data_IF_765890245062
#
_entry.id   IF_765890245062
#
_cell.length_a   1.000
_cell.length_b   1.000
_cell.length_c   1.000
_cell.angle_alpha   90.00
_cell.angle_beta   90.00
_cell.angle_gamma   90.00
#
_symmetry.space_group_name_H-M   'P 1'
#
loop_
_entity.id
_entity.type
_entity.pdbx_description
1 polymer ?
#
# COMPACT_ATOMS: atom_id res chain seq x y z
N UNK A 1 46.36 4.36 -65.84
CA UNK A 1 45.62 3.18 -65.59
C UNK A 1 46.66 1.66 -65.01
N UNK A 2 46.95 1.94 -63.55
CA UNK A 2 46.62 0.68 -63.10
C UNK A 2 46.62 0.84 -61.80
N UNK A 3 45.21 0.92 -61.26
CA UNK A 3 45.07 0.98 -59.98
C UNK A 3 45.69 -0.16 -58.65
N UNK A 4 46.77 0.29 -57.88
CA UNK A 4 46.90 -0.31 -56.44
C UNK A 4 45.69 -0.25 -55.71
N UNK A 5 44.87 -1.34 -55.84
CA UNK A 5 44.37 -1.67 -55.22
C UNK A 5 44.54 -1.46 -53.65
N UNK A 6 43.95 -0.37 -52.64
CA UNK A 6 43.67 -0.57 -50.72
C UNK A 6 43.09 -1.60 -50.79
N UNK A 7 43.98 -2.58 -50.27
CA UNK A 7 44.02 -3.59 -49.43
C UNK A 7 43.09 -3.23 -48.66
N UNK A 8 42.00 -3.05 -47.96
CA UNK A 8 41.24 -1.88 -47.09
C UNK A 8 40.53 -3.58 -46.25
N UNK A 9 41.18 -4.30 -46.08
CA UNK A 9 40.61 -5.46 -45.63
C UNK A 9 41.25 -5.72 -44.13
N UNK A 10 40.28 -5.00 -43.43
CA UNK A 10 40.22 -5.12 -41.47
C UNK A 10 40.40 -6.17 -41.24
N UNK A 11 40.45 -7.37 -41.97
CA UNK A 11 40.50 -8.95 -41.40
C UNK A 11 41.73 -9.62 -41.26
N UNK A 12 42.98 -8.74 -41.36
CA UNK A 12 44.51 -9.52 -41.15
C UNK A 12 45.03 -8.17 -39.83
N UNK A 13 44.39 -7.64 -39.43
CA UNK A 13 45.22 -6.49 -38.41
C UNK A 13 45.25 -6.98 -37.40
N UNK A 14 46.69 -7.26 -36.56
CA UNK A 14 46.95 -7.99 -35.65
C UNK A 14 46.18 -7.29 -34.27
N UNK A 15 45.53 -7.95 -33.46
CA UNK A 15 44.90 -7.41 -32.00
C UNK A 15 45.46 -7.61 -30.91
N UNK A 16 45.04 -6.42 -30.48
CA UNK A 16 46.22 -6.82 -28.91
C UNK A 16 45.24 -7.90 -28.21
N UNK A 17 44.11 -8.18 -27.94
CA UNK A 17 43.41 -9.47 -27.53
C UNK A 17 43.82 -10.31 -28.43
N UNK A 18 44.55 -10.63 -29.61
CA UNK A 18 45.28 -12.00 -30.17
C UNK A 18 46.13 -12.59 -29.45
N UNK A 19 47.19 -10.94 -29.28
CA UNK A 19 48.38 -11.11 -28.70
C UNK A 19 48.08 -11.95 -27.26
N UNK A 20 47.29 -10.83 -26.26
CA UNK A 20 47.06 -10.98 -24.80
C UNK A 20 46.31 -12.59 -24.70
N UNK A 21 45.54 -12.67 -24.96
CA UNK A 21 45.18 -14.52 -25.48
C UNK A 21 46.01 -15.42 -25.62
N UNK A 22 47.24 -15.35 -26.18
CA UNK A 22 48.15 -16.04 -26.15
C UNK A 22 49.58 -16.26 -25.07
N UNK A 23 49.45 -14.92 -24.35
CA UNK A 23 50.06 -14.74 -23.37
C UNK A 23 49.71 -15.78 -22.09
N UNK A 24 50.35 -16.46 -22.13
CA UNK A 24 50.26 -17.74 -20.66
C UNK A 24 50.62 -16.68 -19.50
N UNK A 25 51.53 -15.98 -19.09
CA UNK A 25 51.05 -15.27 -18.13
C UNK A 25 51.85 -13.67 -18.24
N UNK A 26 51.37 -12.86 -17.65
CA UNK A 26 51.48 -11.53 -17.30
C UNK A 26 52.29 -10.71 -15.84
N UNK A 27 53.46 -10.72 -15.70
CA UNK A 27 53.71 -10.69 -14.47
C UNK A 27 53.68 -9.03 -14.18
N UNK A 28 53.22 -8.31 -14.81
CA UNK A 28 52.88 -6.58 -14.12
C UNK A 28 51.31 -6.72 -13.72
N UNK A 29 51.50 -5.52 -12.94
CA UNK A 29 50.13 -5.20 -12.71
C UNK A 29 49.54 -4.17 -14.01
N UNK A 30 47.93 -3.96 -14.28
CA UNK A 30 47.13 -3.55 -15.31
C UNK A 30 48.26 -1.65 -15.33
N UNK A 31 48.21 -1.28 -13.89
CA UNK A 31 49.14 0.03 -14.48
C UNK A 31 50.18 0.39 -15.07
N UNK A 32 50.64 -0.90 -14.39
CA UNK A 32 52.31 -1.04 -15.32
C UNK A 32 52.13 -1.15 -16.67
N UNK A 33 51.38 -2.08 -17.16
CA UNK A 33 51.65 -2.90 -18.52
C UNK A 33 50.87 -1.27 -19.21
N UNK A 34 49.75 -1.02 -18.79
CA UNK A 34 49.39 0.08 -18.94
C UNK A 34 50.47 1.56 -19.15
N UNK A 35 51.31 1.81 -18.56
CA UNK A 35 52.14 2.31 -18.48
C UNK A 35 53.39 2.08 -19.46
N UNK A 36 53.94 1.15 -19.59
CA UNK A 36 54.67 0.37 -20.59
C UNK A 36 54.32 1.10 -22.13
N UNK A 37 52.65 0.51 -22.54
CA UNK A 37 52.20 0.49 -23.74
C UNK A 37 52.14 2.06 -23.74
N UNK A 38 52.17 2.92 -22.59
CA UNK A 38 52.49 4.81 -23.09
C UNK A 38 53.14 4.59 -23.47
N UNK A 39 54.22 4.33 -23.13
CA UNK A 39 55.80 4.76 -22.62
C UNK A 39 55.99 4.04 -24.53
N UNK A 40 55.47 3.00 -25.22
CA UNK A 40 55.98 2.89 -26.44
C UNK A 40 54.61 2.82 -27.69
N UNK A 41 53.52 3.85 -27.27
CA UNK A 41 52.93 3.78 -28.06
C UNK A 41 52.95 3.95 -29.40
N UNK A 42 54.02 4.97 -30.01
CA UNK A 42 54.12 5.64 -31.28
C UNK A 42 54.63 4.32 -31.94
N UNK A 43 55.54 3.34 -31.41
CA UNK A 43 55.66 2.36 -31.94
C UNK A 43 54.49 1.13 -32.34
N UNK A 44 53.11 1.49 -31.51
CA UNK A 44 52.21 0.82 -32.00
C UNK A 44 50.78 1.36 -32.86
N UNK A 45 51.20 2.44 -33.44
CA UNK A 45 50.47 3.47 -33.97
C UNK A 45 49.61 2.45 -35.29
N UNK A 46 50.29 1.68 -35.78
CA UNK A 46 49.34 0.89 -36.76
C UNK A 46 48.19 -0.38 -36.18
N UNK A 47 48.65 -0.55 -34.86
CA UNK A 47 47.74 -1.40 -33.91
C UNK A 47 47.20 -0.86 -33.01
N UNK A 48 46.38 0.14 -32.37
CA UNK A 48 46.28 0.46 -31.45
C UNK A 48 45.90 0.00 -30.29
N UNK A 49 45.68 0.15 -28.98
CA UNK A 49 45.52 -0.85 -28.11
C UNK A 49 43.91 -0.11 -28.12
N UNK A 50 43.01 -1.07 -27.82
CA UNK A 50 41.61 -1.17 -28.44
C UNK A 50 40.73 -1.75 -26.71
N UNK A 51 39.70 -1.22 -26.91
CA UNK A 51 38.68 -1.31 -25.38
C UNK A 51 38.52 -2.53 -25.33
N UNK A 52 38.42 -3.79 -26.46
CA UNK A 52 37.93 -4.98 -26.27
C UNK A 52 39.32 -5.83 -25.50
N UNK A 53 40.89 -5.55 -25.75
CA UNK A 53 42.09 -5.93 -25.51
C UNK A 53 42.41 -5.21 -23.99
N UNK A 54 41.77 -3.78 -24.08
CA UNK A 54 41.51 -3.19 -22.42
C UNK A 54 40.68 -4.12 -21.31
N UNK A 55 39.85 -4.36 -21.55
CA UNK A 55 38.26 -5.33 -20.51
C UNK A 55 39.26 -6.60 -20.34
N UNK A 56 40.12 -6.99 -21.58
CA UNK A 56 40.46 -8.45 -21.42
C UNK A 56 41.59 -8.50 -20.68
N UNK A 57 42.75 -7.48 -20.70
CA UNK A 57 43.30 -7.33 -19.66
C UNK A 57 43.06 -7.02 -18.01
N UNK A 58 41.85 -5.75 -17.92
CA UNK A 58 41.16 -5.68 -16.39
C UNK A 58 40.85 -7.20 -16.01
N UNK A 59 40.27 -8.38 -17.21
CA UNK A 59 39.89 -9.70 -16.53
C UNK A 59 40.87 -10.60 -15.88
N UNK A 60 41.79 -10.44 -16.78
CA UNK A 60 43.42 -11.33 -16.35
C UNK A 60 43.83 -10.74 -15.05
N UNK A 61 43.89 -9.15 -15.47
CA UNK A 61 44.76 -8.37 -14.23
C UNK A 61 43.65 -8.22 -13.18
N UNK A 62 43.49 -8.68 -12.52
CA UNK A 62 42.61 -8.24 -11.13
C UNK A 62 43.99 -7.39 -10.43
N UNK A 63 43.35 -6.19 -9.86
CA UNK A 63 44.06 -5.03 -9.16
C UNK A 63 44.35 -5.79 -7.80
N UNK A 64 45.73 -5.83 -7.50
CA UNK A 64 45.68 -6.39 -5.75
C UNK A 64 44.80 -5.81 -4.85
N UNK A 65 44.66 -6.92 -3.85
CA UNK A 65 43.15 -6.73 -3.08
C UNK A 65 43.60 -5.29 -1.69
N UNK A 66 44.42 -4.41 -1.93
CA UNK A 66 45.17 -3.44 -0.98
C UNK A 66 45.21 -2.39 -1.86
N UNK A 67 44.55 -1.29 -2.46
CA UNK A 67 44.51 -0.19 -2.85
C UNK A 67 44.10 0.53 -2.36
N UNK A 68 44.60 2.09 -2.28
CA UNK A 68 43.71 3.21 -1.87
C UNK A 68 42.81 3.83 -2.94
N UNK A 69 42.67 3.49 -4.15
CA UNK A 69 41.36 3.77 -4.97
C UNK A 69 40.85 2.52 -5.24
N UNK A 70 39.74 2.76 -5.77
CA UNK A 70 38.71 1.91 -6.34
C UNK A 70 39.23 1.07 -7.42
N UNK A 71 39.12 -0.14 -7.74
CA UNK A 71 39.33 -0.92 -9.37
C UNK A 71 38.67 -0.01 -10.20
N UNK A 72 37.52 0.07 -9.96
CA UNK A 72 36.40 1.22 -11.12
C UNK A 72 37.30 1.85 -11.61
N UNK A 73 37.68 3.20 -10.97
CA UNK A 73 38.48 4.45 -10.75
C UNK A 73 39.56 4.13 -10.95
N UNK A 74 39.83 3.24 -11.04
CA UNK A 74 41.45 3.04 -11.67
C UNK A 74 41.23 2.37 -13.34
N UNK A 75 40.12 1.97 -13.55
CA UNK A 75 40.55 1.45 -14.47
C UNK A 75 39.61 2.94 -15.48
N UNK A 76 38.48 3.27 -14.92
CA UNK A 76 38.59 4.68 -15.60
C UNK A 76 39.52 5.79 -15.96
N UNK A 77 40.40 5.81 -14.92
CA UNK A 77 41.58 6.37 -15.28
C UNK A 77 42.52 6.05 -16.46
N UNK A 78 42.88 4.64 -16.29
CA UNK A 78 43.82 4.58 -17.79
C UNK A 78 43.01 4.25 -18.86
N UNK A 79 41.82 4.21 -18.82
CA UNK A 79 40.88 4.14 -20.23
C UNK A 79 40.71 5.72 -20.61
N UNK A 80 40.82 6.70 -19.89
CA UNK A 80 41.19 8.08 -20.17
C UNK A 80 42.69 8.27 -20.76
N UNK A 81 43.44 7.65 -19.80
CA UNK A 81 45.16 7.88 -20.21
C UNK A 81 45.23 7.14 -21.69
N UNK A 82 44.15 6.13 -22.00
CA UNK A 82 44.79 5.52 -23.76
C UNK A 82 43.64 5.81 -24.64
N UNK A 83 42.82 7.02 -24.32
CA UNK A 83 41.61 7.52 -24.85
C UNK A 83 40.63 6.67 -25.87
N UNK A 84 40.71 5.74 -24.99
CA UNK A 84 39.56 5.11 -25.29
C UNK A 84 38.47 5.33 -25.48
N UNK A 85 37.54 4.85 -26.18
CA UNK A 85 35.93 5.03 -26.65
C UNK A 85 35.12 4.36 -25.21
N UNK A 86 34.48 5.53 -24.86
CA UNK A 86 33.86 5.46 -23.59
C UNK A 86 32.31 4.52 -23.88
N UNK A 87 31.57 4.84 -24.61
CA UNK A 87 30.52 4.03 -25.05
C UNK A 87 30.48 2.69 -24.58
N UNK A 88 32.06 2.19 -25.94
CA UNK A 88 32.00 0.45 -25.99
C UNK A 88 32.50 0.34 -24.71
N UNK A 89 33.28 0.88 -23.81
CA UNK A 89 34.23 0.55 -22.20
C UNK A 89 32.88 -0.34 -21.81
N UNK A 90 31.86 0.61 -21.85
CA UNK A 90 30.91 0.57 -20.47
C UNK A 90 29.96 -0.63 -21.15
N UNK A 91 29.77 -0.47 -22.65
CA UNK A 91 29.04 -1.57 -22.85
C UNK A 91 29.54 -3.08 -22.67
N UNK A 92 31.06 -2.94 -23.01
CA UNK A 92 31.92 -4.41 -22.90
C UNK A 92 32.19 -4.37 -21.12
N UNK A 93 32.03 -3.49 -20.46
CA UNK A 93 32.56 -3.74 -19.15
C UNK A 93 31.97 -4.38 -17.97
N UNK A 94 30.22 -4.14 -18.43
CA UNK A 94 29.31 -4.42 -17.37
C UNK A 94 29.78 -6.24 -16.74
N UNK A 95 30.04 -7.18 -17.74
CA UNK A 95 30.47 -8.13 -16.64
C UNK A 95 31.35 -8.24 -16.41
N UNK A 96 32.31 -7.40 -15.97
CA UNK A 96 33.31 -7.28 -15.51
C UNK A 96 32.70 -6.43 -13.90
N UNK A 97 31.74 -5.72 -14.32
CA UNK A 97 31.13 -4.85 -13.03
C UNK A 97 30.43 -6.40 -12.27
N UNK A 98 29.72 -6.99 -13.00
CA UNK A 98 28.90 -7.53 -12.23
C UNK A 98 29.40 -8.65 -11.59
N UNK A 99 30.58 -9.31 -12.18
CA UNK A 99 31.38 -10.38 -11.85
C UNK A 99 32.39 -9.78 -10.31
N UNK A 100 32.81 -8.26 -10.10
CA UNK A 100 33.03 -7.59 -9.31
C UNK A 100 32.37 -7.30 -8.24
N UNK A 101 30.68 -7.13 -8.18
CA UNK A 101 29.94 -7.07 -7.02
C UNK A 101 29.96 -8.26 -6.54
N UNK A 102 29.88 -9.27 -7.12
CA UNK A 102 29.95 -10.51 -6.61
C UNK A 102 30.79 -10.83 -6.07
N UNK A 103 32.08 -10.57 -6.06
CA UNK A 103 33.54 -10.59 -5.01
C UNK A 103 33.89 -9.90 -4.25
N UNK A 104 32.69 -8.27 -4.04
CA UNK A 104 32.79 -7.43 -3.21
C UNK A 104 34.14 -7.02 -3.65
N UNK A 105 34.13 -6.40 -4.94
CA UNK A 105 35.67 -5.43 -5.46
C UNK A 105 35.64 -4.20 -5.07
N UNK A 106 34.21 -3.47 -5.24
CA UNK A 106 34.17 -2.28 -5.14
C UNK A 106 33.20 -1.94 -3.61
N UNK A 107 33.97 -0.76 -3.23
CA UNK A 107 33.16 -0.16 -2.22
C UNK A 107 31.26 0.84 -2.88
N UNK A 108 30.44 0.58 -1.69
CA UNK A 108 29.11 1.41 -1.74
C UNK A 108 29.51 2.34 -2.80
N UNK A 109 30.87 3.24 -2.16
CA UNK A 109 30.85 5.00 -2.69
C UNK A 109 30.96 4.51 -4.19
N UNK A 110 31.83 3.66 -4.74
CA UNK A 110 32.40 3.85 -5.77
C UNK A 110 31.12 3.37 -7.16
N UNK A 111 30.37 2.58 -6.45
CA UNK A 111 29.38 2.18 -7.33
C UNK A 111 28.24 3.33 -7.26
N UNK A 112 28.03 4.12 -6.08
CA UNK A 112 26.81 5.17 -5.99
C UNK A 112 27.67 6.15 -7.12
N UNK A 113 29.04 6.31 -7.11
CA UNK A 113 29.38 7.49 -8.27
C UNK A 113 29.26 6.81 -9.56
N UNK A 114 29.41 5.65 -9.54
CA UNK A 114 29.08 5.54 -10.87
C UNK A 114 28.04 5.43 -11.81
N UNK A 115 26.83 5.16 -10.76
CA UNK A 115 25.36 5.78 -10.69
C UNK A 115 24.80 7.30 -10.95
N UNK A 116 26.08 7.91 -10.36
CA UNK A 116 25.58 9.32 -10.23
C UNK A 116 26.15 9.80 -12.01
N UNK A 117 27.45 9.43 -12.31
CA UNK A 117 27.99 9.67 -13.62
C UNK A 117 26.96 9.20 -14.77
N UNK A 118 26.23 7.62 -14.34
CA UNK A 118 25.33 7.17 -15.71
C UNK A 118 24.09 7.89 -15.62
N UNK A 119 23.73 8.66 -14.76
CA UNK A 119 22.23 8.91 -14.57
C UNK A 119 21.56 10.13 -15.19
N UNK A 120 22.81 10.33 -17.14
CA UNK A 120 22.14 10.90 -17.59
C UNK A 120 21.80 9.93 -19.12
N UNK A 121 22.75 8.55 -18.87
CA UNK A 121 22.06 7.69 -20.05
C UNK A 121 21.42 6.63 -19.61
N UNK A 122 20.40 6.94 -20.20
CA UNK A 122 19.10 5.83 -20.05
C UNK A 122 19.76 4.44 -19.67
N UNK A 123 19.76 3.94 -20.87
CA UNK A 123 19.89 2.35 -21.22
C UNK A 123 21.24 2.02 -20.26
N UNK A 124 22.61 2.63 -20.13
CA UNK A 124 23.60 2.33 -19.83
C UNK A 124 23.61 2.29 -17.39
N UNK A 125 23.04 3.52 -17.67
CA UNK A 125 22.43 3.27 -16.20
C UNK A 125 21.47 2.48 -15.73
N UNK A 126 20.45 1.90 -16.50
CA UNK A 126 19.50 0.80 -16.58
C UNK A 126 20.40 -1.09 -16.33
N UNK A 127 21.23 -1.08 -17.25
CA UNK A 127 21.53 -2.36 -17.28
C UNK A 127 22.83 -2.17 -15.94
N UNK A 128 23.50 -1.24 -16.08
CA UNK A 128 24.20 -1.14 -14.27
C UNK A 128 23.94 -1.67 -13.55
N UNK A 129 22.48 -0.73 -12.95
CA UNK A 129 21.75 -0.84 -11.96
C UNK A 129 20.65 -2.33 -11.63
N UNK A 130 20.64 -2.86 -12.94
CA UNK A 130 19.89 -4.29 -13.07
C UNK A 130 21.16 -5.31 -12.66
N UNK A 131 22.41 -5.28 -13.38
CA UNK A 131 23.47 -6.10 -12.69
C UNK A 131 23.83 -5.75 -11.05
N UNK A 132 23.73 -4.44 -10.29
CA UNK A 132 24.06 -4.56 -9.45
C UNK A 132 22.75 -5.21 -8.63
N UNK A 133 21.56 -5.10 -8.81
CA UNK A 133 20.34 -5.29 -8.19
C UNK A 133 20.22 -6.67 -7.78
N UNK A 134 20.58 -7.51 -9.15
CA UNK A 134 20.84 -9.32 -9.12
C UNK A 134 21.91 -9.64 -8.53
N UNK A 135 22.83 -9.04 -8.03
CA UNK A 135 23.90 -9.55 -7.32
C UNK A 135 24.12 -9.01 -5.99
N UNK A 136 23.37 -8.36 -5.31
CA UNK A 136 23.46 -7.87 -4.14
C UNK A 136 21.79 -8.47 -3.40
N UNK A 137 21.71 -8.11 -2.24
CA UNK A 137 20.82 -8.59 -1.11
C UNK A 137 20.30 -7.58 -1.19
N UNK A 138 18.65 -7.55 -0.63
CA UNK A 138 17.72 -6.46 -0.14
C UNK A 138 18.35 -5.30 0.41
N UNK A 139 19.06 -5.65 1.36
CA UNK A 139 19.83 -4.35 2.36
C UNK A 139 20.41 -3.36 2.14
N UNK A 140 21.14 -4.44 1.02
CA UNK A 140 22.69 -3.32 0.55
C UNK A 140 21.94 -2.71 -1.02
N UNK A 141 20.81 -3.04 -1.58
CA UNK A 141 20.10 -2.45 -2.20
C UNK A 141 19.26 -1.62 -1.90
N UNK A 142 18.35 -1.79 -0.65
CA UNK A 142 18.12 -0.41 0.32
C UNK A 142 19.34 0.49 0.87
N UNK A 143 20.02 0.16 1.61
CA UNK A 143 21.53 0.93 1.58
C UNK A 143 21.77 1.90 0.45
N UNK A 144 21.75 1.53 -0.29
CA UNK A 144 22.59 2.13 -1.74
C UNK A 144 21.49 2.79 -2.42
N UNK A 145 20.34 2.65 -2.05
CA UNK A 145 19.01 3.83 -2.55
C UNK A 145 19.49 5.15 -1.72
N UNK A 146 19.02 4.60 0.04
CA UNK A 146 19.41 6.21 0.55
C UNK A 146 20.73 6.66 0.67
N UNK A 147 21.91 5.74 0.17
CA UNK A 147 23.05 6.67 -0.24
C UNK A 147 22.68 7.54 -1.65
N UNK A 148 21.77 6.86 -2.31
CA UNK A 148 21.57 7.83 -3.39
C UNK A 148 21.09 9.21 -3.10
N UNK A 149 20.31 8.84 -2.77
CA UNK A 149 19.34 9.96 -2.34
C UNK A 149 20.05 11.45 -1.57
N UNK A 150 21.06 10.46 -0.44
CA UNK A 150 22.22 11.67 -0.01
C UNK A 150 22.44 12.52 -0.94
N UNK A 151 23.32 12.02 -1.94
CA UNK A 151 24.28 11.87 -2.43
C UNK A 151 24.23 13.07 -3.60
N UNK A 152 22.90 13.10 -4.28
CA UNK A 152 22.78 14.16 -5.13
C UNK A 152 21.04 14.36 -5.79
N UNK A 153 20.45 15.10 -6.16
CA UNK A 153 19.58 15.57 -6.64
C UNK A 153 18.95 14.10 -7.80
N UNK A 154 17.93 14.11 -7.28
CA UNK A 154 17.86 12.14 -8.09
C UNK A 154 17.21 13.02 -9.29
N UNK A 155 17.47 12.34 -10.32
CA UNK A 155 16.70 12.81 -11.51
C UNK A 155 15.46 11.46 -11.89
N UNK A 156 14.87 11.68 -12.99
CA UNK A 156 13.77 10.79 -13.51
C UNK A 156 14.30 9.60 -13.79
N UNK A 157 15.84 9.23 -14.60
CA UNK A 157 16.14 8.14 -14.69
C UNK A 157 16.44 7.40 -13.70
N UNK A 158 17.12 8.02 -12.23
CA UNK A 158 17.70 7.34 -11.43
C UNK A 158 16.53 7.06 -10.69
N UNK A 159 14.95 7.81 -10.62
CA UNK A 159 13.72 7.76 -9.66
C UNK A 159 13.04 5.96 -10.45
N UNK A 160 13.07 6.03 -11.74
CA UNK A 160 12.15 5.00 -12.65
C UNK A 160 12.49 3.77 -11.90
N UNK A 161 14.28 3.35 -11.90
CA UNK A 161 14.69 2.26 -12.22
C UNK A 161 14.98 2.03 -10.52
N UNK A 162 15.20 3.08 -9.15
CA UNK A 162 15.12 2.49 -8.24
C UNK A 162 13.97 2.02 -7.94
N UNK A 163 12.81 3.18 -7.76
CA UNK A 163 11.18 2.45 -7.67
C UNK A 163 11.06 1.19 -8.11
N UNK A 164 11.39 0.95 -9.83
CA UNK A 164 11.31 -0.32 -10.25
C UNK A 164 11.43 -1.69 -9.16
N UNK A 165 12.99 -1.57 -9.45
CA UNK A 165 13.38 -2.82 -8.62
C UNK A 165 13.10 -2.56 -7.15
N UNK A 166 13.23 -2.02 -6.56
CA UNK A 166 12.94 -1.21 -5.11
C UNK A 166 11.76 -1.97 -5.18
N UNK A 167 10.93 -1.56 -5.47
CA UNK A 167 8.71 -2.45 -5.42
C UNK A 167 8.40 -3.60 -5.94
N UNK A 168 9.59 -4.43 -6.80
CA UNK A 168 9.67 -5.95 -6.97
C UNK A 168 10.32 -6.14 -5.89
N UNK A 169 11.38 -6.30 -5.42
CA UNK A 169 12.10 -6.97 -4.18
C UNK A 169 11.54 -6.85 -2.72
N UNK A 170 11.16 -5.63 -2.54
CA UNK A 170 10.89 -5.22 -1.61
C UNK A 170 9.47 -5.97 -0.75
N UNK A 171 8.67 -6.52 -1.43
CA UNK A 171 7.37 -7.74 -0.90
C UNK A 171 7.48 -8.50 -0.26
N UNK A 172 9.50 -9.10 -0.67
CA UNK A 172 9.96 -10.68 -0.66
C UNK A 172 10.19 -10.15 0.92
N UNK A 173 10.20 -8.55 1.36
CA UNK A 173 11.22 -8.53 2.98
C UNK A 173 10.34 -8.92 3.97
N UNK A 174 10.93 -9.05 5.23
CA UNK A 174 10.05 -9.95 6.42
C UNK A 174 9.61 -8.13 7.10
N UNK A 175 8.38 -8.21 7.99
CA UNK A 175 7.75 -7.09 7.95
C UNK A 175 9.25 -6.45 9.39
N UNK A 176 9.86 -7.12 10.27
CA UNK A 176 10.88 -6.83 10.99
C UNK A 176 12.11 -5.69 10.05
N UNK A 177 12.52 -6.57 9.01
CA UNK A 177 13.15 -5.79 8.29
C UNK A 177 13.04 -4.41 7.40
N UNK A 178 11.49 -4.55 7.34
CA UNK A 178 10.97 -3.06 6.29
C UNK A 178 10.74 -2.31 7.53
N UNK A 179 10.97 -2.64 9.33
CA UNK A 179 10.47 -1.51 10.20
C UNK A 179 11.77 -0.55 10.30
N UNK A 180 12.95 -1.90 9.85
CA UNK A 180 14.50 -1.44 10.09
C UNK A 180 14.55 0.12 8.72
N UNK A 181 14.56 -0.67 8.00
CA UNK A 181 14.42 0.26 6.39
C UNK A 181 13.66 1.13 6.62
N UNK A 182 12.30 1.63 7.37
CA UNK A 182 11.70 2.68 7.51
C UNK A 182 12.06 3.52 8.54
N UNK A 183 12.86 3.18 9.89
CA UNK A 183 13.24 4.02 10.38
C UNK A 183 14.73 4.53 9.67
N UNK A 184 15.65 3.84 8.96
CA UNK A 184 16.74 4.43 8.37
C UNK A 184 16.61 5.64 7.45
N UNK A 185 14.91 5.04 6.53
CA UNK A 185 14.59 6.46 5.58
C UNK A 185 14.52 7.51 6.42
N UNK A 186 13.46 7.44 7.13
CA UNK A 186 13.29 8.30 8.28
C UNK A 186 14.51 9.23 8.95
N UNK A 187 15.57 8.44 9.35
CA UNK A 187 16.88 9.39 9.54
C UNK A 187 17.67 10.14 8.38
N UNK A 188 17.63 8.73 7.17
CA UNK A 188 18.02 9.76 6.05
C UNK A 188 17.37 10.87 5.84
N UNK A 189 15.60 11.19 5.41
CA UNK A 189 15.18 12.60 4.84
C UNK A 189 15.62 13.52 6.29
N UNK A 190 16.33 13.71 7.41
CA UNK A 190 17.02 14.25 8.31
C UNK A 190 18.17 15.01 7.10
N UNK A 191 18.78 14.09 6.45
CA UNK A 191 20.47 14.49 6.18
C UNK A 191 20.35 14.60 4.78
N UNK A 192 18.81 14.46 3.99
CA UNK A 192 19.03 14.73 2.49
C UNK A 192 18.18 16.63 2.26
N UNK A 193 19.42 17.13 1.03
CA UNK A 193 18.80 18.45 0.60
C UNK A 193 17.94 18.71 0.64
N UNK A 194 17.24 20.27 1.23
CA UNK A 194 15.69 20.13 0.94
C UNK A 194 14.84 20.21 -0.13
N UNK A 195 15.79 20.42 -1.54
CA UNK A 195 15.38 20.36 -2.68
C UNK A 195 14.70 18.75 -3.23
N UNK A 196 15.49 18.01 -2.36
CA UNK A 196 15.33 16.54 -3.01
C UNK A 196 14.16 15.84 -2.22
N UNK A 197 13.85 16.08 -0.86
CA UNK A 197 13.08 15.68 0.00
C UNK A 197 11.43 15.18 -0.49
N UNK A 198 10.69 16.21 -1.11
CA UNK A 198 9.85 16.04 -1.66
C UNK A 198 9.77 14.83 -2.80
N UNK A 199 10.73 14.76 -3.73
CA UNK A 199 11.08 13.73 -4.31
C UNK A 199 11.56 12.00 -3.60
N UNK A 200 11.63 12.46 -2.74
CA UNK A 200 12.36 11.32 -1.66
C UNK A 200 11.45 10.89 -1.38
N UNK A 201 10.09 11.51 -0.64
CA UNK A 201 9.11 11.10 -0.14
C UNK A 201 8.38 10.25 -0.71
N UNK A 202 7.99 11.07 -2.03
CA UNK A 202 7.79 10.01 -3.20
C UNK A 202 7.95 8.55 -4.03
N UNK A 203 9.17 8.86 -3.52
CA UNK A 203 9.66 7.46 -3.68
C UNK A 203 9.99 6.65 -3.10
N UNK A 204 9.92 6.75 -1.59
CA UNK A 204 9.61 5.72 -0.59
C UNK A 204 8.42 5.67 -0.66
N UNK A 205 7.04 6.61 -0.81
CA UNK A 205 5.49 6.14 -1.25
C UNK A 205 5.72 4.98 -1.66
N UNK A 206 5.96 5.53 -3.20
CA UNK A 206 5.83 4.46 -3.89
C UNK A 206 6.11 2.89 -3.97
N UNK A 207 7.39 2.99 -2.99
CA UNK A 207 7.81 1.05 -2.59
C UNK A 207 7.07 0.99 -1.37
N UNK A 208 6.59 2.14 -0.58
CA UNK A 208 5.86 1.36 0.98
C UNK A 208 4.35 0.67 0.55
N UNK A 209 4.08 1.69 -0.69
CA UNK A 209 2.44 1.36 -1.12
C UNK A 209 2.86 -0.49 -2.25
N UNK A 210 3.78 -0.80 -2.60
CA UNK A 210 3.90 -2.05 -3.33
C UNK A 210 4.19 -3.11 -2.03
N UNK A 211 4.85 -2.42 -0.60
CA UNK A 211 4.97 -3.95 0.35
C UNK A 211 3.43 -4.08 0.56
N UNK A 212 2.99 -2.89 1.20
CA UNK A 212 1.72 -2.90 1.25
C UNK A 212 0.60 -3.92 0.67
N UNK A 213 0.55 -3.73 -0.03
CA UNK A 213 -0.63 -4.05 -1.17
C UNK A 213 -0.24 -5.58 -1.56
N UNK A 214 1.24 -6.09 -1.71
CA UNK A 214 1.50 -7.70 -1.52
C UNK A 214 1.89 -8.10 -0.25
N UNK A 215 1.51 -7.80 1.10
CA UNK A 215 2.12 -7.77 2.42
C UNK A 215 -0.06 -8.17 2.75
N UNK A 216 -0.75 -7.18 2.37
CA UNK A 216 -2.11 -7.32 2.32
C UNK A 216 -3.22 -8.16 1.63
N UNK A 217 -3.29 -8.26 0.28
CA UNK A 217 -4.09 -8.66 -0.96
C UNK A 217 -3.62 -10.11 -1.59
N UNK A 218 -2.13 -10.18 -1.31
CA UNK A 218 -1.87 -11.71 -1.31
C UNK A 218 -2.40 -12.81 -0.54
N UNK A 219 -2.91 -13.50 -0.27
CA UNK A 219 -3.41 -14.44 0.25
C UNK A 219 -1.95 -15.09 1.48
N UNK A 220 -0.82 -15.94 0.63
CA UNK A 220 0.39 -16.27 0.91
C UNK A 220 1.16 -15.57 1.84
N UNK A 221 0.91 -14.40 2.05
CA UNK A 221 1.62 -13.32 2.63
C UNK A 221 0.61 -12.52 3.94
N UNK A 222 -0.50 -12.26 3.94
CA UNK A 222 -1.37 -12.08 4.35
C UNK A 222 -1.47 -12.49 6.30
N UNK A 223 -1.35 -13.58 6.37
CA UNK A 223 -1.09 -14.24 7.34
C UNK A 223 -0.16 -13.93 8.72
N UNK A 224 0.76 -13.00 7.90
CA UNK A 224 2.56 -12.75 8.66
C UNK A 224 2.34 -10.96 9.36
N UNK A 225 0.94 -11.11 9.15
CA UNK A 225 1.11 -9.07 9.67
C UNK A 225 0.33 -9.18 11.09
N UNK A 226 0.96 -8.99 12.16
CA UNK A 226 0.14 -8.46 13.41
C UNK A 226 -0.47 -7.82 12.96
N UNK A 227 -1.70 -7.31 14.22
CA UNK A 227 -2.08 -6.02 14.89
C UNK A 227 -1.07 -5.08 14.51
N UNK A 228 -0.31 -5.48 15.57
CA UNK A 228 0.85 -4.19 15.87
C UNK A 228 1.79 -3.69 14.44
N UNK A 229 2.04 -4.73 13.80
CA UNK A 229 2.76 -4.93 12.80
C UNK A 229 1.75 -3.51 11.91
N UNK A 230 0.78 -4.05 11.50
CA UNK A 230 -0.15 -2.52 10.95
C UNK A 230 -0.25 -1.26 11.43
N UNK A 231 -0.43 -1.12 12.64
CA UNK A 231 -0.04 -0.30 13.34
C UNK A 231 0.79 0.73 13.22
N UNK A 232 1.78 0.05 13.42
CA UNK A 232 3.43 0.43 13.44
C UNK A 232 3.77 0.99 11.93
N UNK A 233 3.35 0.12 10.71
CA UNK A 233 3.10 0.28 9.35
C UNK A 233 1.90 1.89 9.15
N UNK A 234 1.14 2.01 9.52
CA UNK A 234 0.26 2.78 9.28
C UNK A 234 0.52 4.12 10.41
N UNK A 235 1.37 4.14 11.52
CA UNK A 235 2.35 5.14 11.40
C UNK A 235 3.33 5.27 10.77
N UNK A 236 3.91 4.90 10.09
CA UNK A 236 5.17 5.10 9.45
C UNK A 236 4.79 6.05 7.78
N UNK A 237 3.58 5.40 7.34
CA UNK A 237 2.54 5.13 6.30
C UNK A 237 1.71 6.94 6.36
N UNK A 238 1.27 7.37 7.83
CA UNK A 238 1.10 8.70 8.19
C UNK A 238 2.16 9.79 8.39
N UNK A 239 3.69 9.37 9.07
CA UNK A 239 4.58 10.34 9.16
C UNK A 239 5.37 10.47 7.57
N UNK A 240 5.96 9.48 6.67
CA UNK A 240 6.39 9.61 6.06
C UNK A 240 5.70 10.07 4.37
N UNK A 241 5.04 10.51 4.52
CA UNK A 241 3.96 11.38 3.57
C UNK A 241 4.00 12.33 3.13
N UNK A 242 3.62 12.93 1.94
CA UNK A 242 3.91 14.29 0.95
C UNK A 242 2.01 14.80 1.40
N UNK A 243 1.38 13.80 1.85
CA UNK A 243 0.24 14.75 2.05
C UNK A 243 0.06 14.40 3.61
N UNK A 244 0.16 13.55 4.21
CA UNK A 244 -0.28 12.88 6.17
C UNK A 244 -1.93 12.44 6.05
N UNK A 245 -2.19 12.25 4.94
CA UNK A 245 -3.71 11.86 4.87
C UNK A 245 -3.49 10.43 5.52
N UNK A 246 -4.82 9.88 5.94
CA UNK A 246 -4.98 8.44 6.34
C UNK A 246 -6.02 7.69 5.22
N UNK A 247 -6.14 8.62 3.90
CA UNK A 247 -7.39 8.14 2.73
C UNK A 247 -5.97 7.81 1.79
N UNK A 248 -5.00 7.28 1.71
CA UNK A 248 -4.08 6.66 0.72
C UNK A 248 -4.32 5.20 0.50
N UNK A 249 -4.57 5.01 -0.18
CA UNK A 249 -4.75 3.30 -0.51
C UNK A 249 -4.15 2.18 0.30
N UNK A 250 -2.84 2.87 0.64
CA UNK A 250 -2.40 1.50 1.52
C UNK A 250 -2.69 2.18 3.27
N UNK A 251 -2.57 3.40 3.84
CA UNK A 251 -3.49 3.47 4.88
C UNK A 251 -4.62 3.15 4.93
N UNK A 252 -5.39 3.11 3.70
CA UNK A 252 -6.51 2.44 3.38
C UNK A 252 -6.92 1.01 3.91
N UNK A 253 -5.71 0.51 3.30
CA UNK A 253 -5.88 -1.44 3.41
C UNK A 253 -5.07 -1.34 5.14
N UNK A 254 -4.08 -0.62 5.50
CA UNK A 254 -3.46 -0.95 6.86
C UNK A 254 -4.78 -1.09 7.96
N UNK A 255 -5.37 -0.05 8.01
CA UNK A 255 -7.18 0.45 8.55
C UNK A 255 -8.01 -0.91 8.49
N UNK A 256 -8.44 -1.35 7.35
CA UNK A 256 -9.07 -2.46 7.31
C UNK A 256 -8.26 -3.30 7.15
N UNK A 257 -7.52 -4.14 7.81
CA UNK A 257 -6.74 -5.22 8.04
C UNK A 257 -6.59 -5.02 9.52
N UNK A 258 -6.37 -4.01 10.23
CA UNK A 258 -6.65 -3.54 11.63
C UNK A 258 -8.40 -3.75 12.16
N UNK A 259 -8.88 -3.58 11.65
CA UNK A 259 -10.65 -3.21 12.10
C UNK A 259 -11.66 -4.44 11.80
N UNK A 260 -11.64 -4.83 10.42
CA UNK A 260 -12.01 -5.85 9.91
C UNK A 260 -11.46 -7.10 9.75
N UNK A 261 -10.06 -7.61 9.96
CA UNK A 261 -9.37 -8.87 9.54
C UNK A 261 -10.16 -9.79 10.86
N UNK A 262 -10.90 -10.61 10.40
CA UNK A 262 -11.33 -11.25 11.61
C UNK A 262 -10.79 -12.82 11.33
N UNK A 263 -10.06 -13.23 12.68
CA UNK A 263 -9.52 -14.53 12.62
C UNK A 263 -10.05 -15.72 12.64
N UNK A 264 -10.24 -16.56 11.72
CA UNK A 264 -10.94 -18.00 11.41
C UNK A 264 -11.44 -18.38 12.41
N UNK A 265 -11.18 -18.25 13.96
CA UNK A 265 -12.08 -18.94 14.92
C UNK A 265 -13.32 -18.47 15.54
N UNK A 266 -13.33 -17.13 15.21
CA UNK A 266 -15.30 -16.08 14.92
C UNK A 266 -16.07 -16.53 13.96
N UNK A 267 -16.76 -17.92 14.54
CA UNK A 267 -18.02 -18.60 13.96
C UNK A 267 -19.35 -17.99 13.81
N UNK A 268 -19.35 -17.19 14.90
CA UNK A 268 -20.69 -16.20 14.52
C UNK A 268 -20.78 -14.77 14.45
N UNK A 269 -22.02 -14.17 13.80
CA UNK A 269 -22.07 -12.62 13.33
C UNK A 269 -21.79 -11.68 14.68
N UNK A 270 -22.30 -12.29 16.07
CA UNK A 270 -22.04 -11.20 16.79
C UNK A 270 -20.38 -11.21 17.98
N UNK A 271 -19.85 -13.03 17.37
CA UNK A 271 -18.33 -12.78 17.62
C UNK A 271 -17.67 -11.36 16.89
N UNK A 272 -17.76 -11.40 15.63
CA UNK A 272 -17.44 -10.99 14.40
C UNK A 272 -17.30 -9.26 14.96
N UNK A 273 -18.96 -8.83 15.12
CA UNK A 273 -19.15 -8.17 15.53
C UNK A 273 -18.44 -7.08 16.83
N UNK A 274 -18.45 -7.97 17.70
CA UNK A 274 -17.74 -7.95 19.15
C UNK A 274 -16.60 -7.32 18.86
N UNK A 275 -15.78 -8.10 17.81
CA UNK A 275 -14.23 -7.77 17.49
C UNK A 275 -14.05 -7.22 16.42
N UNK A 276 -14.95 -6.32 15.72
CA UNK A 276 -14.70 -5.13 14.97
C UNK A 276 -14.82 -4.04 15.94
N UNK A 277 -15.87 -4.05 16.82
CA UNK A 277 -15.73 -3.21 17.69
C UNK A 277 -14.43 -2.71 19.05
N UNK A 278 -14.72 -3.85 19.51
CA UNK A 278 -13.16 -4.08 20.21
C UNK A 278 -11.99 -3.04 19.66
N UNK A 279 -11.89 -4.14 18.46
CA UNK A 279 -10.46 -3.48 17.45
C UNK A 279 -10.60 -1.95 17.34
N UNK A 280 -11.79 -1.39 16.72
CA UNK A 280 -12.14 0.13 16.44
C UNK A 280 -12.27 0.74 18.04
N UNK A 281 -12.17 0.10 19.12
CA UNK A 281 -12.05 0.71 20.63
C UNK A 281 -10.46 1.23 20.84
N UNK A 282 -9.79 -0.07 20.50
CA UNK A 282 -8.26 -0.14 20.34
C UNK A 282 -7.57 0.40 19.29
N UNK A 283 -8.40 0.94 18.52
CA UNK A 283 -8.06 2.60 17.17
C UNK A 283 -7.26 3.50 17.84
N UNK A 284 -6.56 3.91 16.78
CA UNK A 284 -6.01 5.82 17.35
C UNK A 284 -7.14 6.56 17.73
N UNK A 285 -7.59 7.44 18.87
CA UNK A 285 -8.64 7.70 18.88
C UNK A 285 -8.55 9.42 18.33
N UNK A 286 -7.13 9.97 18.02
CA UNK A 286 -6.83 10.71 17.42
C UNK A 286 -7.17 10.55 15.81
N UNK A 287 -7.21 9.92 15.01
CA UNK A 287 -7.26 9.34 13.87
C UNK A 287 -8.70 9.50 13.63
N UNK A 288 -9.64 9.11 14.51
CA UNK A 288 -10.89 8.88 14.82
C UNK A 288 -11.82 10.25 14.42
N UNK A 289 -10.76 11.22 15.94
CA UNK A 289 -11.40 12.35 15.48
C UNK A 289 -10.98 13.33 14.45
N UNK A 290 -10.19 13.11 14.05
CA UNK A 290 -9.74 13.78 12.48
C UNK A 290 -9.95 13.70 11.83
N UNK A 291 -10.65 12.59 11.06
CA UNK A 291 -10.78 11.78 9.83
C UNK A 291 -11.95 11.59 10.07
N UNK A 292 -13.44 11.68 9.26
CA UNK A 292 -14.60 11.59 8.60
C UNK A 292 -14.84 10.09 8.43
N UNK A 293 -15.50 9.19 8.88
CA UNK A 293 -15.35 7.98 8.77
C UNK A 293 -15.76 7.57 7.33
N UNK A 294 -16.61 8.19 6.83
CA UNK A 294 -17.36 7.98 5.08
C UNK A 294 -16.64 8.27 4.12
N UNK A 295 -15.28 9.04 4.56
CA UNK A 295 -13.89 8.24 3.27
C UNK A 295 -13.05 7.80 4.01
N UNK A 296 -13.17 7.23 4.83
CA UNK A 296 -12.26 6.44 5.19
C UNK A 296 -12.70 4.82 5.33
N UNK A 297 -13.77 4.44 5.37
CA UNK A 297 -14.61 3.30 5.64
C UNK A 297 -15.36 2.93 4.46
N UNK A 298 -14.64 1.85 3.61
CA UNK A 298 -15.72 1.66 2.38
C UNK A 298 -17.12 0.30 3.10
N UNK A 299 -17.94 0.36 2.60
CA UNK A 299 -19.05 -0.33 2.75
C UNK A 299 -18.80 -1.73 2.42
N UNK A 300 -18.11 -2.07 1.17
CA UNK A 300 -17.35 -3.28 0.63
C UNK A 300 -16.92 -4.06 2.21
N UNK A 301 -15.89 -3.14 3.15
CA UNK A 301 -15.44 -3.99 4.13
C UNK A 301 -15.98 -4.54 5.04
N UNK A 302 -17.57 -3.66 4.67
CA UNK A 302 -18.40 -4.36 5.82
C UNK A 302 -19.05 -5.64 5.47
N UNK A 303 -19.31 -5.92 4.57
CA UNK A 303 -19.76 -7.11 3.88
C UNK A 303 -20.10 -8.35 4.78
N UNK A 304 -18.83 -8.98 5.58
CA UNK A 304 -18.95 -9.96 5.89
C UNK A 304 -18.98 -9.76 8.03
N UNK A 305 -19.64 -8.91 7.89
CA UNK A 305 -20.43 -8.66 9.19
C UNK A 305 -21.89 -8.28 9.15
N UNK A 306 -22.29 -7.98 7.53
CA UNK A 306 -23.86 -7.97 7.80
C UNK A 306 -24.83 -9.45 8.51
N UNK A 307 -25.28 -8.87 9.12
CA UNK A 307 -26.70 -9.94 9.25
C UNK A 307 -27.59 -10.37 8.06
N UNK A 308 -27.46 -11.25 7.75
CA UNK A 308 -28.26 -11.66 6.51
C UNK A 308 -29.54 -12.74 6.99
N UNK A 309 -29.83 -12.52 7.90
CA UNK A 309 -31.07 -13.45 8.91
C UNK A 309 -31.69 -13.12 9.97
N UNK A 310 -32.51 -12.89 9.66
CA UNK A 310 -33.80 -12.09 11.30
C UNK A 310 -33.08 -12.88 12.48
N UNK A 311 -33.31 -14.15 12.45
CA UNK A 311 -32.70 -15.07 13.20
C UNK A 311 -31.17 -15.13 13.98
N UNK A 312 -30.88 -14.35 13.73
CA UNK A 312 -29.23 -14.57 13.64
C UNK A 312 -28.94 -12.48 14.52
N UNK A 313 -30.29 -11.88 14.10
CA UNK A 313 -30.16 -10.63 14.78
C UNK A 313 -30.98 -11.22 16.17
N UNK A 314 -31.66 -11.49 16.72
CA UNK A 314 -32.31 -12.57 17.62
C UNK A 314 -31.08 -13.38 18.22
N UNK A 315 -29.65 -13.73 18.12
CA UNK A 315 -28.40 -14.18 18.33
C UNK A 315 -27.70 -13.45 18.95
N UNK A 316 -27.44 -12.23 18.23
CA UNK A 316 -26.74 -10.85 18.86
C UNK A 316 -27.47 -10.92 20.46
N UNK A 317 -26.41 -11.09 21.07
CA UNK A 317 -26.54 -11.37 22.77
C UNK A 317 -26.44 -10.07 23.34
N UNK A 318 -27.32 -10.04 24.37
CA UNK A 318 -27.34 -8.43 24.93
C UNK A 318 -25.93 -7.83 25.28
N UNK A 319 -25.21 -8.89 25.66
CA UNK A 319 -23.56 -8.26 26.28
C UNK A 319 -23.28 -7.98 24.93
N UNK A 320 -22.88 -8.53 23.95
CA UNK A 320 -22.54 -8.22 23.00
C UNK A 320 -23.06 -6.85 22.12
N UNK A 321 -24.62 -6.75 22.42
CA UNK A 321 -24.95 -5.41 22.12
C UNK A 321 -25.04 -4.13 23.15
N UNK A 322 -24.71 -4.41 24.64
CA UNK A 322 -24.72 -3.63 25.87
C UNK A 322 -22.87 -3.14 25.60
N UNK A 323 -22.67 -4.14 24.88
CA UNK A 323 -20.48 -3.65 24.91
C UNK A 323 -20.60 -2.04 23.71
N UNK A 324 -21.33 -2.73 22.56
CA UNK A 324 -21.21 -1.24 21.68
C UNK A 324 -21.80 -0.17 22.29
N UNK A 325 -23.55 -0.11 22.91
CA UNK A 325 -23.97 0.98 23.77
C UNK A 325 -23.14 1.54 24.64
N UNK A 326 -22.43 0.65 25.55
CA UNK A 326 -21.95 1.63 26.59
C UNK A 326 -20.56 2.18 25.92
N UNK A 327 -19.74 0.78 25.37
CA UNK A 327 -18.01 1.35 25.04
C UNK A 327 -17.93 2.79 24.23
N UNK A 328 -18.78 2.94 22.90
CA UNK A 328 -19.10 3.68 21.65
C UNK A 328 -20.26 4.57 21.32
N UNK A 329 -20.98 4.85 21.88
CA UNK A 329 -21.96 5.68 21.77
C UNK A 329 -21.48 6.91 21.53
N UNK A 330 -20.58 7.85 22.01
CA UNK A 330 -19.86 8.96 21.39
C UNK A 330 -19.12 8.74 20.58
N UNK A 331 -18.77 7.67 19.59
CA UNK A 331 -17.50 7.49 19.21
C UNK A 331 -18.05 7.63 17.30
N UNK A 332 -17.65 8.45 16.59
CA UNK A 332 -18.48 9.01 15.46
C UNK A 332 -18.31 7.75 14.23
N UNK A 333 -17.36 7.05 13.97
CA UNK A 333 -16.85 6.20 13.27
C UNK A 333 -17.67 4.56 13.50
N UNK A 334 -17.94 4.76 15.09
CA UNK A 334 -18.33 3.27 15.70
C UNK A 334 -19.91 3.61 15.26
N UNK A 335 -20.54 5.06 15.08
CA UNK A 335 -22.00 5.01 14.56
C UNK A 335 -22.06 4.48 13.01
N UNK A 336 -20.95 5.35 12.10
CA UNK A 336 -21.38 5.40 10.56
C UNK A 336 -20.87 3.75 10.74
N UNK A 337 -19.73 3.22 11.12
CA UNK A 337 -19.95 1.42 10.89
C UNK A 337 -21.35 0.66 10.98
N UNK A 338 -22.23 1.23 12.36
CA UNK A 338 -23.27 0.66 12.58
C UNK A 338 -24.03 0.85 11.99
N UNK A 339 -23.90 1.91 11.58
CA UNK A 339 -25.22 2.70 10.60
C UNK A 339 -25.52 1.56 9.12
N UNK A 340 -24.52 1.66 8.50
CA UNK A 340 -23.77 0.93 7.19
C UNK A 340 -24.14 -0.78 7.50
N UNK A 341 -23.96 -1.48 8.48
CA UNK A 341 -24.23 -2.92 8.77
C UNK A 341 -25.36 -2.74 8.92
N UNK A 342 -26.19 -2.51 9.90
CA UNK A 342 -27.47 -2.07 10.21
C UNK A 342 -28.36 -1.37 8.57
N UNK A 343 -28.03 -0.94 7.49
CA UNK A 343 -28.77 -0.71 6.54
C UNK A 343 -28.64 -1.63 6.02
N UNK A 344 -27.20 -2.22 5.28
CA UNK A 344 -26.89 -3.22 4.57
C UNK A 344 -27.88 -4.44 4.75
N UNK A 345 -27.93 -5.09 6.24
CA UNK A 345 -28.73 -5.79 6.71
C UNK A 345 -29.83 -5.91 6.72
N UNK A 346 -30.45 -4.78 6.86
CA UNK A 346 -32.21 -4.90 6.60
C UNK A 346 -32.77 -4.59 5.54
N UNK A 347 -32.00 -3.95 4.50
CA UNK A 347 -32.01 -4.15 2.98
C UNK A 347 -31.69 -5.34 2.44
N UNK A 348 -31.25 -6.21 2.92
CA UNK A 348 -31.30 -7.87 2.57
C UNK A 348 -32.36 -8.65 2.95
N UNK A 349 -32.47 -8.81 4.39
CA UNK A 349 -33.56 -9.21 4.52
C UNK A 349 -34.85 -8.86 4.58
N UNK A 350 -35.04 -7.38 4.25
CA UNK A 350 -36.26 -6.97 3.74
C UNK A 350 -36.43 -7.66 2.47
N UNK A 351 -35.58 -7.89 1.15
CA UNK A 351 -35.72 -8.58 -0.05
C UNK A 351 -36.62 -9.87 0.24
N UNK A 352 -36.28 -10.43 0.88
CA UNK A 352 -37.11 -12.20 1.37
C UNK A 352 -37.90 -12.46 1.81
N UNK A 353 -37.98 -11.82 3.38
CA UNK A 353 -39.47 -12.09 4.01
C UNK A 353 -40.06 -10.71 4.74
N UNK A 354 -41.00 -10.06 4.57
CA UNK A 354 -41.14 -8.88 5.24
C UNK A 354 -41.80 -8.80 6.86
N UNK A 355 -43.01 -9.88 7.20
CA UNK A 355 -43.44 -9.98 7.98
C UNK A 355 -43.21 -10.54 9.57
N UNK A 356 -42.62 -11.60 9.28
CA UNK A 356 -41.89 -12.36 10.41
C UNK A 356 -40.69 -11.69 10.55
N UNK A 357 -40.18 -10.65 9.71
CA UNK A 357 -38.96 -9.48 10.26
C UNK A 357 -39.50 -8.74 11.23
N UNK A 358 -40.18 -8.13 11.09
CA UNK A 358 -41.15 -6.94 11.54
C UNK A 358 -41.46 -7.64 13.06
N UNK A 359 -41.94 -8.86 13.42
CA UNK A 359 -42.20 -9.50 14.68
C UNK A 359 -41.32 -9.67 15.18
N UNK A 360 -40.18 -10.21 14.61
CA UNK A 360 -38.83 -10.99 15.43
C UNK A 360 -38.15 -9.73 15.73
N UNK A 361 -38.00 -8.54 14.89
CA UNK A 361 -37.06 -7.25 15.32
C UNK A 361 -37.89 -6.89 16.43
N UNK A 362 -39.13 -6.38 16.78
CA UNK A 362 -40.39 -6.28 17.77
C UNK A 362 -39.78 -6.89 18.89
N UNK A 363 -39.89 -8.29 18.98
CA UNK A 363 -39.69 -9.26 20.30
C UNK A 363 -38.01 -9.32 20.58
N UNK A 364 -37.32 -9.36 19.43
CA UNK A 364 -35.45 -8.76 19.56
C UNK A 364 -35.46 -7.76 20.56
N UNK A 365 -36.31 -6.51 20.31
CA UNK A 365 -36.07 -5.26 20.68
C UNK A 365 -37.07 -4.96 22.39
N UNK A 366 -37.82 -5.98 22.23
CA UNK A 366 -38.23 -6.39 23.98
C UNK A 366 -37.12 -7.35 25.02
N UNK A 367 -36.73 -8.42 24.26
CA UNK A 367 -35.96 -9.33 24.68
C UNK A 367 -34.13 -8.48 25.12
N UNK A 368 -34.15 -8.00 24.03
CA UNK A 368 -32.97 -7.91 24.38
C UNK A 368 -32.47 -6.48 25.62
N UNK A 369 -34.04 -5.86 25.83
CA UNK A 369 -33.76 -4.46 26.77
C UNK A 369 -35.05 -4.68 27.58
N UNK A 370 -35.24 -5.82 28.13
CA UNK A 370 -36.21 -6.31 29.00
C UNK A 370 -36.52 -5.08 30.35
N UNK A 371 -35.46 -3.92 30.31
CA UNK A 371 -35.38 -2.91 31.64
C UNK A 371 -35.34 -1.70 30.45
N UNK A 372 -35.87 -1.22 30.52
CA UNK A 372 -36.13 0.16 29.92
C UNK A 372 -35.26 0.49 28.98
N UNK A 373 -36.04 0.36 27.27
CA UNK A 373 -35.59 1.30 26.34
C UNK A 373 -34.80 2.69 26.71
N UNK A 374 -33.71 2.84 27.15
CA UNK A 374 -32.60 3.96 27.10
C UNK A 374 -32.61 4.83 25.93
N UNK A 375 -33.70 5.63 26.07
CA UNK A 375 -33.98 6.88 24.55
C UNK A 375 -32.81 7.50 24.68
N UNK A 376 -31.35 7.45 25.06
CA UNK A 376 -30.12 7.78 24.81
C UNK A 376 -29.51 7.05 24.27
N UNK A 377 -29.02 5.96 24.15
CA UNK A 377 -28.43 4.83 23.09
C UNK A 377 -28.56 5.21 21.54
N UNK A 378 -27.58 5.82 20.92
CA UNK A 378 -27.92 6.38 19.61
C UNK A 378 -27.75 4.57 18.81
N UNK A 379 -27.25 3.75 19.09
CA UNK A 379 -26.93 3.05 18.37
C UNK A 379 -28.47 1.63 18.07
N UNK A 380 -29.30 2.04 18.84
CA UNK A 380 -30.73 1.45 18.94
C UNK A 380 -31.51 2.80 18.52
N UNK A 381 -31.12 3.72 18.02
CA UNK A 381 -31.99 4.68 16.95
C UNK A 381 -31.55 4.32 15.83
N UNK A 382 -30.34 4.39 15.18
CA UNK A 382 -30.18 3.97 13.89
C UNK A 382 -30.56 2.76 13.64
N UNK A 383 -30.73 1.40 14.32
CA UNK A 383 -31.78 0.61 13.69
C UNK A 383 -33.11 0.65 13.50
N UNK A 384 -33.72 1.44 14.58
CA UNK A 384 -35.35 2.09 14.33
C UNK A 384 -35.39 3.13 13.21
N UNK A 385 -34.42 3.80 12.84
CA UNK A 385 -34.82 4.90 12.30
C UNK A 385 -33.95 4.69 10.92
N UNK A 386 -33.27 3.44 10.42
CA UNK A 386 -33.04 2.44 9.26
C UNK A 386 -33.83 1.90 8.64
N UNK A 387 -34.48 1.03 9.68
CA UNK A 387 -35.79 0.03 9.37
C UNK A 387 -37.21 0.51 8.90
N UNK A 388 -37.41 2.01 9.55
CA UNK A 388 -38.20 3.12 9.24
C UNK A 388 -38.11 3.26 7.81
N UNK A 389 -36.82 3.69 7.83
CA UNK A 389 -36.67 4.39 6.39
C UNK A 389 -36.80 3.32 5.55
N UNK A 390 -36.43 2.04 5.34
CA UNK A 390 -36.43 0.77 4.14
C UNK A 390 -37.91 0.37 4.16
N UNK A 391 -39.13 0.42 5.42
CA UNK A 391 -40.10 0.15 5.04
C UNK A 391 -41.24 1.22 4.43
N UNK A 392 -40.31 2.64 4.58
CA UNK A 392 -41.11 4.06 4.06
C UNK A 392 -40.75 3.80 2.43
N UNK A 393 -39.41 3.69 1.75
CA UNK A 393 -38.84 3.67 0.56
C UNK A 393 -39.63 2.48 0.24
N UNK A 394 -39.52 1.37 0.80
CA UNK A 394 -40.18 -0.01 -0.07
C UNK A 394 -41.46 0.06 -0.24
N UNK A 395 -42.50 0.45 0.51
CA UNK A 395 -43.79 0.87 0.88
C UNK A 395 -44.75 1.71 0.28
N UNK A 396 -43.82 3.38 -0.06
CA UNK A 396 -44.23 4.18 -0.20
C UNK A 396 -45.19 4.10 -2.10
N UNK A 397 -45.47 2.97 -2.14
CA UNK A 397 -46.83 2.59 -3.59
C UNK A 397 -47.69 1.99 -2.92
N UNK A 398 -47.35 1.16 -1.86
CA UNK A 398 -48.31 -0.14 -1.50
C UNK A 398 -48.77 -0.45 -0.38
N UNK A 399 -48.35 0.56 0.82
CA UNK A 399 -48.78 -0.10 2.30
C UNK A 399 -49.96 -0.99 2.39
N UNK A 400 -51.07 -0.96 1.42
CA UNK A 400 -51.92 -2.10 1.74
C UNK A 400 -51.59 -3.17 1.65
N UNK A 401 -50.75 -3.88 1.63
CA UNK A 401 -50.32 -5.08 1.21
C UNK A 401 -49.26 -5.40 2.69
N UNK A 402 -49.32 -4.57 3.74
CA UNK A 402 -48.56 -4.93 4.60
C UNK A 402 -49.43 -6.06 5.93
N UNK A 403 -49.01 -7.16 6.04
CA UNK A 403 -49.95 -7.99 7.16
C UNK A 403 -48.85 -7.23 8.52
N UNK A 404 -50.06 -7.11 9.74
CA UNK A 404 -49.78 -6.67 11.01
C UNK A 404 -48.96 -5.00 10.49
N UNK A 405 -49.87 -4.09 10.03
CA UNK A 405 -49.90 -2.58 9.39
C UNK A 405 -49.75 -1.80 10.80
N UNK A 406 -51.03 -2.54 11.49
CA UNK A 406 -51.62 -1.85 12.88
C UNK A 406 -50.47 -1.76 13.83
N UNK A 407 -49.52 -2.83 14.09
CA UNK A 407 -48.81 -2.88 15.08
C UNK A 407 -47.54 -2.05 14.72
N UNK A 408 -47.12 -1.93 13.33
CA UNK A 408 -45.97 -1.61 12.61
C UNK A 408 -46.46 0.38 12.85
N UNK A 409 -47.44 0.39 12.34
CA UNK A 409 -48.07 1.81 12.21
C UNK A 409 -48.15 1.93 13.65
N UNK A 410 -48.47 1.49 14.88
CA UNK A 410 -48.66 1.64 16.19
C UNK A 410 -47.00 2.17 16.96
N UNK A 411 -46.28 0.97 16.40
CA UNK A 411 -44.37 1.53 16.73
C UNK A 411 -44.03 2.55 16.15
N UNK A 412 -44.49 2.96 15.11
CA UNK A 412 -44.53 4.48 14.27
C UNK A 412 -44.59 5.64 14.67
N UNK A 413 -45.94 5.55 15.04
CA UNK A 413 -46.52 6.28 15.83
C UNK A 413 -45.96 6.92 17.39
N UNK A 414 -45.33 5.51 18.23
CA UNK A 414 -44.85 5.32 19.48
C UNK A 414 -43.70 6.10 19.35
N UNK A 415 -43.00 5.80 18.55
CA UNK A 415 -42.05 6.12 18.01
C UNK A 415 -41.72 7.78 17.77
N UNK A 416 -42.58 7.79 16.95
CA UNK A 416 -43.08 9.85 16.98
C UNK A 416 -43.44 10.68 17.84
N UNK A 417 -44.05 10.01 18.77
CA UNK A 417 -44.70 10.65 20.03
C UNK A 417 -43.90 10.65 21.48
N UNK A 418 -42.80 9.47 20.92
CA UNK A 418 -41.69 9.62 22.43
C UNK A 418 -40.76 10.77 22.18
N UNK A 419 -40.93 11.81 23.08
CA UNK A 419 -40.11 13.20 23.50
C UNK A 419 -38.64 12.89 23.54
N UNK A 420 -38.25 11.66 23.55
CA UNK A 420 -37.31 11.73 24.67
C UNK A 420 -35.98 11.16 22.90
N UNK A 421 -36.17 11.41 22.09
CA UNK A 421 -34.92 11.03 20.81
C UNK A 421 -35.23 11.51 19.23
N UNK A 422 -34.10 11.84 19.01
CA UNK A 422 -33.84 12.14 17.37
C UNK A 422 -34.26 11.24 16.30
N UNK A 423 -35.34 10.50 16.15
CA UNK A 423 -36.08 10.52 15.04
C UNK A 423 -36.42 11.41 14.01
N UNK A 424 -35.95 11.51 13.02
CA UNK A 424 -35.95 12.65 11.53
C UNK A 424 -38.00 12.51 11.54
N UNK A 425 -38.28 13.43 12.41
CA UNK A 425 -39.84 13.64 12.45
C UNK A 425 -40.60 13.89 11.30
N UNK A 426 -39.70 14.80 10.44
CA UNK A 426 -39.97 15.53 9.55
C UNK A 426 -40.07 14.04 8.12
N UNK A 427 -38.97 13.29 8.51
CA UNK A 427 -39.12 12.06 7.46
C UNK A 427 -40.19 11.10 7.56
N UNK A 428 -40.88 11.15 8.80
CA UNK A 428 -41.61 10.66 9.62
C UNK A 428 -43.04 11.05 9.30
N UNK A 429 -43.25 12.22 9.05
CA UNK A 429 -44.34 13.64 9.25
C UNK A 429 -44.31 13.25 7.71
N UNK A 430 -43.58 13.13 6.58
CA UNK A 430 -43.85 13.36 5.19
C UNK A 430 -43.97 11.92 4.74
N UNK A 431 -44.18 10.91 4.79
CA UNK A 431 -44.38 9.90 4.74
C UNK A 431 -46.16 9.29 5.42
N UNK A 432 -46.19 9.50 6.41
CA UNK A 432 -47.40 9.76 6.76
C UNK A 432 -48.57 10.59 6.14
N UNK A 433 -48.09 11.96 5.76
CA UNK A 433 -48.47 12.89 4.89
C UNK A 433 -48.76 12.37 3.47
N UNK A 434 -48.06 11.17 3.55
CA UNK A 434 -48.02 10.74 1.49
C UNK A 434 -48.87 9.76 1.32
N UNK A 435 -49.25 9.28 2.73
CA UNK A 435 -50.05 7.76 2.69
C UNK A 435 -51.29 8.11 3.56
N UNK A 436 -51.26 9.51 4.10
CA UNK A 436 -52.54 9.88 4.96
C UNK A 436 -53.83 9.45 4.68
N UNK A 437 -54.39 9.94 4.12
CA UNK A 437 -55.78 8.95 3.11
C UNK A 437 -55.92 7.52 3.56
N UNK A 438 -54.82 6.59 2.83
CA UNK A 438 -54.55 5.05 3.19
C UNK A 438 -54.38 4.48 4.80
N UNK A 439 -53.77 5.37 4.93
CA UNK A 439 -53.06 5.14 6.53
C UNK A 439 -54.49 5.49 7.83
N UNK A 440 -55.43 6.42 7.43
CA UNK A 440 -56.35 6.54 8.07
C UNK A 440 -57.56 5.73 7.88
N UNK A 441 -57.97 5.54 6.19
CA UNK A 441 -58.43 4.42 6.34
C UNK A 441 -58.37 2.75 6.98
N UNK A 442 -57.41 2.15 7.47
CA UNK A 442 -56.51 1.13 8.35
C UNK A 442 -56.83 1.30 9.62
N UNK A 443 -56.72 2.78 10.10
CA UNK A 443 -56.51 3.06 11.46
C UNK A 443 -58.39 3.01 11.73
N UNK A 444 -58.75 3.39 10.72
CA UNK A 444 -60.34 3.70 11.35
C UNK A 444 -60.91 2.15 11.12
N UNK A 445 -60.72 1.67 10.26
CA UNK A 445 -60.90 0.40 9.95
C UNK A 445 -60.84 -0.86 11.11
N UNK A 446 -59.88 -0.46 11.80
CA UNK A 446 -59.29 -1.41 13.32
C UNK A 446 -59.51 -0.80 14.56
N UNK A 447 -60.38 0.40 14.56
CA UNK A 447 -60.43 1.13 15.80
C UNK A 447 -59.58 1.98 16.36
N UNK A 448 -58.21 2.69 15.78
CA UNK A 448 -57.30 3.11 16.17
C UNK A 448 -57.29 4.77 15.79
N UNK A 449 -57.22 5.96 16.41
CA UNK A 449 -57.48 7.27 15.88
C UNK A 449 -55.80 7.91 15.67
N UNK A 450 -55.22 8.45 15.14
CA UNK A 450 -54.51 9.05 15.12
C UNK A 450 -54.14 11.07 15.70
N UNK A 451 -54.11 11.50 16.19
CA UNK A 451 -54.41 13.04 16.23
C UNK A 451 -52.66 13.33 15.27
N UNK A 452 -53.08 14.34 14.54
CA UNK A 452 -52.56 14.84 13.66
C UNK A 452 -52.17 16.07 14.17
N UNK A 453 -51.07 17.01 14.63
CA UNK A 453 -51.51 18.49 14.27
C UNK A 453 -50.96 18.90 13.65
N UNK A 454 -51.96 20.43 13.47
CA UNK A 454 -51.58 20.94 12.21
C UNK A 454 -50.19 21.64 12.11
#
# INVERSE_FOLDING_TARGET
MQAAKSINDNRYRLQWIDILSKMKEIKLSLEQFIQVYMHYQKVFLQFPFDTSAFIYLIQRMHPSKKKKESPFRIFLRLNRNLQLDRSMFFEQFQWIFSKGIKNQWYDMKDIAELFTWLRSQDQLFSQYFYHYSSNVNTDELWDMFLYLCRLNTINNITQKYLVTILSERIPSVSVELFHRYTKLAKTCLTEIKSESRSLFIELFEKIFDAFIIKRIDYSQYSYRLTRTDCKDLLQVGLEMSSTHRLERPSCLLLVRKILCDIESYHKTNAQKLKCLFENLKNFDENLCQKYAAEKIIDDEWLKDFYITNIQIWSKLDQETYQYLCTNHQNNPWAIYIWSQIVHSSLSNILNNNHIDILSKINDWMKNVKCDIYNPTDIFTIILVNKLFELILMKYSRSIMTLPNIDIIMKFIITMRESTSRRIDVQQINNFINNGLDTIHEILHLKRYTLTIPK
#
